data_IF_881971237436
#
_entry.id   IF_881971237436
#
_cell.length_a   1.000
_cell.length_b   1.000
_cell.length_c   1.000
_cell.angle_alpha   90.00
_cell.angle_beta   90.00
_cell.angle_gamma   90.00
#
_symmetry.space_group_name_H-M   'P 1'
#
loop_
_entity.id
_entity.type
_entity.pdbx_description
1 polymer ?
#
# COMPACT_ATOMS: atom_id res chain seq x y z
N UNK A 1 -12.15 -50.60 13.41
CA UNK A 1 -11.43 -51.09 12.67
C UNK A 1 -11.07 -49.73 11.71
N UNK A 2 -10.16 -49.46 11.53
CA UNK A 2 -8.99 -48.55 11.17
C UNK A 2 -8.59 -48.37 9.13
N UNK A 3 -8.98 -47.90 8.66
CA UNK A 3 -8.19 -48.09 7.64
C UNK A 3 -8.69 -46.64 6.88
N UNK A 4 -7.52 -45.82 6.85
CA UNK A 4 -6.30 -45.85 5.88
C UNK A 4 -7.21 -45.13 4.59
N UNK A 5 -5.92 -43.78 4.09
CA UNK A 5 -5.31 -43.52 2.86
C UNK A 5 -5.07 -42.20 3.56
N UNK A 6 -3.87 -42.11 3.43
CA UNK A 6 -2.77 -42.45 2.17
C UNK A 6 -3.11 -41.47 0.86
N UNK A 7 -2.84 -40.08 0.28
CA UNK A 7 -2.59 -39.14 -0.89
C UNK A 7 -1.80 -38.07 -0.34
N UNK A 8 -0.54 -38.83 0.13
CA UNK A 8 0.54 -37.59 0.18
C UNK A 8 1.67 -37.86 -0.46
N UNK A 9 2.08 -38.46 -1.50
CA UNK A 9 3.96 -37.72 -1.67
C UNK A 9 3.70 -38.20 -3.78
N UNK A 10 3.67 -36.78 -4.46
CA UNK A 10 3.77 -36.82 -5.71
C UNK A 10 4.02 -35.78 -6.17
N UNK A 11 5.02 -34.98 -5.24
CA UNK A 11 5.44 -33.61 -5.96
C UNK A 11 7.23 -33.43 -5.28
N UNK A 12 7.89 -34.37 -5.53
CA UNK A 12 9.14 -33.45 -5.19
C UNK A 12 10.34 -34.23 -6.23
N UNK A 13 9.79 -34.63 -7.20
CA UNK A 13 11.02 -35.51 -8.09
C UNK A 13 11.36 -34.45 -9.45
N UNK A 14 10.89 -32.94 -9.53
CA UNK A 14 11.31 -32.51 -10.58
C UNK A 14 12.42 -31.19 -10.20
N UNK A 15 12.98 -31.06 -9.05
CA UNK A 15 14.03 -30.17 -8.38
C UNK A 15 15.12 -30.85 -8.53
N UNK A 16 15.43 -32.21 -8.21
CA UNK A 16 16.47 -32.89 -8.41
C UNK A 16 17.45 -32.85 -9.86
N UNK A 17 16.90 -33.15 -10.35
CA UNK A 17 17.35 -33.15 -12.21
C UNK A 17 17.68 -32.36 -12.53
N UNK A 18 17.16 -30.91 -12.26
CA UNK A 18 17.91 -29.66 -13.05
C UNK A 18 19.12 -29.08 -12.33
N UNK A 19 19.36 -29.62 -10.69
CA UNK A 19 20.32 -29.38 -10.55
C UNK A 19 21.31 -30.38 -10.75
N UNK A 20 21.39 -31.23 -11.26
CA UNK A 20 22.71 -31.93 -11.69
C UNK A 20 22.90 -31.44 -13.15
N UNK A 21 22.12 -31.40 -13.95
CA UNK A 21 22.48 -30.73 -15.64
C UNK A 21 23.52 -29.31 -15.30
N UNK A 22 23.50 -28.21 -14.47
CA UNK A 22 24.11 -27.37 -14.23
C UNK A 22 25.04 -27.29 -13.80
N UNK A 23 25.92 -28.20 -13.13
CA UNK A 23 26.64 -28.15 -12.39
C UNK A 23 27.97 -28.84 -13.76
N UNK A 24 27.68 -29.05 -14.62
CA UNK A 24 28.26 -30.05 -15.54
C UNK A 24 29.25 -29.14 -16.90
N UNK A 25 28.43 -27.96 -16.82
CA UNK A 25 28.71 -27.14 -18.25
C UNK A 25 29.24 -25.89 -17.93
N UNK A 26 30.28 -25.47 -16.80
CA UNK A 26 30.57 -24.34 -16.57
C UNK A 26 31.81 -23.94 -16.73
N UNK A 27 32.46 -24.78 -17.05
CA UNK A 27 34.52 -24.54 -17.51
C UNK A 27 35.10 -24.06 -18.62
N UNK A 28 33.96 -24.17 -19.44
CA UNK A 28 34.16 -23.73 -20.94
C UNK A 28 33.76 -22.16 -21.69
N UNK A 29 33.54 -21.04 -20.74
CA UNK A 29 32.57 -20.08 -21.31
C UNK A 29 33.24 -18.62 -21.61
N UNK A 30 32.97 -18.35 -22.54
CA UNK A 30 33.81 -16.76 -22.74
C UNK A 30 34.01 -16.02 -21.94
N UNK A 31 34.57 -14.98 -21.52
CA UNK A 31 34.52 -13.70 -20.71
C UNK A 31 32.88 -12.72 -21.69
N UNK A 32 32.77 -12.62 -22.23
CA UNK A 32 32.00 -11.98 -23.04
C UNK A 32 30.59 -12.02 -22.18
N UNK A 33 29.63 -13.83 -22.03
CA UNK A 33 28.36 -13.82 -21.57
C UNK A 33 28.05 -13.69 -20.04
N UNK A 34 29.12 -13.12 -19.31
CA UNK A 34 28.36 -12.95 -18.20
C UNK A 34 28.58 -11.28 -17.71
N UNK A 35 28.57 -10.51 -18.82
CA UNK A 35 28.76 -9.33 -18.82
C UNK A 35 26.83 -8.93 -19.67
N UNK A 36 26.54 -10.02 -20.30
CA UNK A 36 25.08 -9.89 -20.52
C UNK A 36 23.98 -10.91 -19.70
N UNK A 37 24.52 -11.56 -18.88
CA UNK A 37 24.06 -11.99 -17.76
C UNK A 37 23.68 -10.72 -16.39
N UNK A 38 24.78 -10.43 -16.47
CA UNK A 38 24.80 -8.88 -15.24
C UNK A 38 23.87 -8.13 -16.24
N UNK A 39 23.97 -7.56 -17.20
CA UNK A 39 23.21 -6.82 -18.12
C UNK A 39 21.56 -7.12 -17.71
N UNK A 40 21.17 -8.47 -17.75
CA UNK A 40 19.41 -8.75 -17.72
C UNK A 40 19.14 -8.78 -16.56
N UNK A 41 19.86 -8.96 -15.25
CA UNK A 41 19.94 -9.07 -13.89
C UNK A 41 19.60 -7.86 -13.94
N UNK A 42 20.61 -6.53 -13.75
CA UNK A 42 19.93 -5.16 -13.97
C UNK A 42 19.00 -5.14 -14.53
N UNK A 43 18.36 -5.08 -15.91
CA UNK A 43 17.15 -4.90 -15.92
C UNK A 43 15.78 -5.38 -15.21
N UNK A 44 16.09 -6.62 -14.86
CA UNK A 44 15.05 -6.95 -14.07
C UNK A 44 15.20 -6.57 -12.73
N UNK A 45 16.17 -5.90 -12.28
CA UNK A 45 15.97 -5.24 -10.92
C UNK A 45 15.69 -3.73 -11.32
N UNK A 46 15.76 -3.36 -12.41
CA UNK A 46 15.03 -2.16 -12.42
C UNK A 46 13.34 -1.81 -12.58
N UNK A 47 12.87 -3.42 -13.64
CA UNK A 47 11.81 -3.47 -13.53
C UNK A 47 10.58 -4.05 -12.53
N UNK A 48 11.65 -5.23 -11.75
CA UNK A 48 10.93 -5.07 -10.47
C UNK A 48 10.92 -4.10 -9.37
N UNK A 49 11.76 -2.72 -9.45
CA UNK A 49 12.02 -1.91 -8.44
C UNK A 49 10.55 -0.50 -9.30
N UNK A 50 10.35 -0.52 -10.68
CA UNK A 50 9.12 0.28 -11.11
C UNK A 50 7.81 -0.61 -10.85
N UNK A 51 8.06 -2.24 -10.92
CA UNK A 51 6.28 -2.63 -10.73
C UNK A 51 6.22 -2.59 -8.85
N UNK A 52 6.71 -2.63 -8.16
CA UNK A 52 6.56 -1.88 -6.44
C UNK A 52 6.42 -0.90 -6.62
N UNK A 53 6.75 0.34 -7.31
CA UNK A 53 6.06 2.31 -7.13
C UNK A 53 4.58 1.68 -7.51
N UNK A 54 4.16 0.94 -8.73
CA UNK A 54 2.87 0.62 -9.06
C UNK A 54 2.29 0.43 -8.41
N UNK A 55 2.45 -0.95 -7.49
CA UNK A 55 1.37 -1.93 -7.36
C UNK A 55 1.70 -1.20 -5.54
N UNK A 56 2.08 -0.42 -5.01
CA UNK A 56 2.02 -0.07 -3.57
C UNK A 56 0.59 1.17 -3.71
N UNK A 57 -0.39 1.55 -5.33
CA UNK A 57 -1.29 2.26 -5.34
C UNK A 57 -2.37 1.11 -5.88
N UNK A 58 -2.22 -0.08 -6.29
CA UNK A 58 -3.50 -0.70 -6.57
C UNK A 58 -4.25 -1.80 -5.61
N UNK A 59 -3.47 -2.10 -4.68
CA UNK A 59 -4.04 -2.87 -3.55
C UNK A 59 -4.49 -1.44 -2.71
N UNK A 60 -4.75 -0.58 -2.64
CA UNK A 60 -5.33 1.04 -2.27
C UNK A 60 -6.65 1.24 -2.20
N UNK A 61 -7.18 0.85 -3.56
CA UNK A 61 -8.70 1.30 -3.69
C UNK A 61 -9.74 0.24 -3.26
N UNK A 62 -9.59 -1.38 -3.20
CA UNK A 62 -10.66 -1.74 -2.70
C UNK A 62 -11.45 -1.97 -1.80
N UNK A 63 -10.86 -1.40 -0.70
CA UNK A 63 -11.75 -1.14 0.61
C UNK A 63 -12.11 -0.07 1.42
N UNK A 64 -11.89 1.30 0.40
CA UNK A 64 -12.92 2.39 0.03
C UNK A 64 -14.14 2.23 -0.56
N UNK A 65 -15.21 2.53 0.37
CA UNK A 65 -16.70 2.35 -0.25
C UNK A 65 -16.96 2.84 -1.40
N UNK A 66 -17.23 2.47 -2.38
CA UNK A 66 -17.20 2.40 -4.07
C UNK A 66 -18.24 4.50 -3.33
N UNK A 67 -16.52 5.27 -4.15
CA UNK A 67 -17.37 6.82 -4.18
C UNK A 67 -18.85 7.21 -4.10
N UNK A 68 -18.86 7.67 -3.27
CA UNK A 68 -20.44 7.91 -2.69
C UNK A 68 -21.08 8.71 -4.06
N UNK A 69 -21.30 8.32 -5.18
CA UNK A 69 -22.06 9.34 -6.27
C UNK A 69 -22.19 11.05 -5.50
N UNK A 70 -20.99 11.17 -6.25
CA UNK A 70 -21.28 13.14 -5.72
C UNK A 70 -22.61 13.26 -6.12
N UNK A 71 -23.68 13.49 -5.89
CA UNK A 71 -24.77 13.67 -6.01
C UNK A 71 -24.50 15.21 -6.54
N UNK A 72 -24.45 15.58 -7.79
CA UNK A 72 -24.51 16.52 -8.85
C UNK A 72 -25.24 18.07 -8.01
N UNK A 73 -24.38 18.63 -7.37
CA UNK A 73 -24.66 19.93 -7.35
C UNK A 73 -24.68 20.65 -7.93
N UNK A 74 -26.61 20.93 -8.64
CA UNK A 74 -26.46 21.64 -10.15
C UNK A 74 -25.64 22.67 -9.85
N UNK A 75 -24.93 22.45 -11.38
CA UNK A 75 -24.03 23.58 -12.15
C UNK A 75 -25.16 24.71 -11.73
N UNK A 76 -24.78 26.07 -10.50
CA UNK A 76 -25.19 27.24 -11.01
C UNK A 76 -24.96 27.86 -11.90
N UNK A 77 -25.80 27.51 -13.30
CA UNK A 77 -25.49 28.21 -14.32
C UNK A 77 -25.22 29.86 -14.39
N UNK A 78 -24.54 30.57 -14.80
CA UNK A 78 -24.45 32.05 -14.98
C UNK A 78 -23.31 32.57 -13.81
N UNK A 79 -22.31 32.34 -14.70
CA UNK A 79 -21.01 33.65 -14.82
C UNK A 79 -20.25 33.44 -15.77
N UNK A 80 -20.45 34.49 -16.43
CA UNK A 80 -19.95 35.00 -17.97
C UNK A 80 -18.65 34.87 -17.91
N UNK A 81 -17.90 34.78 -18.47
CA UNK A 81 -16.62 34.85 -18.89
C UNK A 81 -16.76 35.89 -19.72
N UNK A 82 -15.40 37.12 -19.20
CA UNK A 82 -15.26 37.85 -20.51
C UNK A 82 -14.05 37.41 -21.36
N UNK A 83 -13.92 38.30 -22.45
CA UNK A 83 -12.97 37.95 -23.17
C UNK A 83 -11.82 38.09 -22.93
N UNK A 84 -10.91 36.79 -22.69
CA UNK A 84 -10.10 37.02 -22.63
C UNK A 84 -8.92 37.70 -23.70
N UNK A 85 -8.36 39.00 -24.01
CA UNK A 85 -7.84 39.94 -24.69
C UNK A 85 -6.40 39.32 -24.81
N UNK A 86 -5.89 38.18 -25.49
CA UNK A 86 -4.32 38.32 -25.97
C UNK A 86 -3.44 39.32 -26.04
N UNK A 87 -3.11 39.15 -25.18
CA UNK A 87 -1.38 39.81 -25.44
C UNK A 87 -0.23 39.01 -24.65
N UNK A 88 0.68 38.72 -25.44
CA UNK A 88 1.62 37.95 -25.38
C UNK A 88 2.98 38.25 -24.50
N UNK A 89 3.56 37.35 -24.08
CA UNK A 89 4.97 37.52 -23.75
C UNK A 89 5.94 36.20 -23.86
N UNK A 90 6.73 36.87 -24.58
CA UNK A 90 7.91 36.36 -25.23
C UNK A 90 8.73 35.56 -24.10
N UNK A 91 9.49 34.48 -25.15
CA UNK A 91 10.50 34.34 -24.64
C UNK A 91 11.27 34.90 -24.24
N UNK A 92 12.23 34.93 -23.21
CA UNK A 92 13.54 35.80 -22.96
C UNK A 92 14.29 34.61 -21.62
N UNK A 93 15.45 34.27 -22.64
CA UNK A 93 16.93 33.39 -22.25
C UNK A 93 18.01 34.65 -21.87
N UNK A 94 18.38 33.94 -20.82
CA UNK A 94 19.89 34.93 -20.43
C UNK A 94 19.73 36.01 -19.18
N UNK A 95 20.76 35.69 -18.00
CA UNK A 95 20.47 37.21 -17.54
C UNK A 95 20.55 36.38 -16.16
N UNK A 96 22.11 36.36 -15.40
CA UNK A 96 22.74 36.58 -14.40
C UNK A 96 22.30 38.14 -14.16
N UNK A 97 21.82 39.03 -13.17
CA UNK A 97 21.76 39.69 -12.22
C UNK A 97 21.08 39.68 -11.43
N UNK A 98 22.28 40.02 -9.91
CA UNK A 98 20.78 40.24 -8.71
C UNK A 98 19.91 41.32 -9.32
N UNK A 99 18.53 40.75 -8.48
CA UNK A 99 17.21 41.52 -8.38
C UNK A 99 16.46 40.79 -7.07
N UNK A 100 16.83 41.86 -6.14
CA UNK A 100 15.66 42.71 -5.03
C UNK A 100 14.16 41.83 -5.37
N UNK A 101 13.94 41.19 -4.94
CA UNK A 101 12.30 40.07 -5.21
C UNK A 101 12.08 40.94 -4.16
N UNK A 102 10.58 42.11 -4.94
CA UNK A 102 10.00 43.01 -4.32
C UNK A 102 9.05 42.11 -3.18
N UNK A 103 9.26 42.42 -2.35
CA UNK A 103 8.05 42.94 -1.43
C UNK A 103 6.90 42.64 -1.93
N UNK A 104 6.44 42.06 -2.96
CA UNK A 104 4.86 42.35 -3.60
C UNK A 104 4.10 41.62 -3.09
N UNK A 105 3.28 41.26 -2.40
CA UNK A 105 1.72 40.08 -1.97
C UNK A 105 2.15 39.31 -1.62
N UNK A 106 2.80 39.18 -0.39
CA UNK A 106 1.90 38.55 0.80
C UNK A 106 0.79 39.21 0.64
N UNK A 107 -0.22 39.05 0.59
CA UNK A 107 -1.96 39.33 0.85
C UNK A 107 -2.00 38.93 2.38
N UNK A 108 -2.11 39.76 2.92
CA UNK A 108 -2.57 38.85 4.54
C UNK A 108 -3.82 38.02 4.38
N UNK A 109 -3.17 36.81 4.36
CA UNK A 109 -4.16 35.69 4.40
C UNK A 109 -4.65 36.41 5.50
N UNK A 110 -6.25 36.61 6.02
CA UNK A 110 -6.61 36.99 6.75
C UNK A 110 -6.67 37.02 8.01
N UNK A 111 -6.06 37.39 8.94
CA UNK A 111 -6.04 36.72 10.45
C UNK A 111 -7.18 35.91 11.15
N UNK A 112 -8.51 35.73 10.31
CA UNK A 112 -9.38 35.36 10.37
C UNK A 112 -9.55 33.90 9.39
N UNK A 113 -8.52 33.49 8.63
CA UNK A 113 -8.39 32.18 7.52
C UNK A 113 -8.39 31.17 8.94
N UNK A 114 -9.28 30.64 9.43
CA UNK A 114 -9.01 29.33 9.83
C UNK A 114 -8.93 28.55 8.34
N UNK A 115 -7.90 28.58 7.69
CA UNK A 115 -7.55 26.94 7.54
C UNK A 115 -8.11 25.70 8.17
N UNK A 116 -8.26 25.35 7.31
CA UNK A 116 -8.87 24.08 7.28
C UNK A 116 -9.03 23.09 8.56
N UNK A 117 -10.14 23.58 9.48
CA UNK A 117 -9.32 23.52 10.95
C UNK A 117 -9.36 21.98 11.29
N UNK A 118 -8.23 22.22 11.07
CA UNK A 118 -7.55 20.40 11.34
C UNK A 118 -8.55 19.78 12.26
N UNK A 119 -9.51 18.64 11.81
CA UNK A 119 -10.21 18.28 12.47
C UNK A 119 -9.28 17.05 13.51
N UNK A 120 -9.42 17.39 14.65
CA UNK A 120 -8.03 16.80 15.83
C UNK A 120 -8.96 15.66 15.80
N UNK A 121 -8.12 14.83 15.17
CA UNK A 121 -8.05 13.69 15.58
C UNK A 121 -8.23 13.12 16.74
N UNK A 122 -9.31 13.41 17.47
CA UNK A 122 -9.06 12.65 18.82
C UNK A 122 -9.29 11.41 19.10
N UNK A 123 -8.36 10.73 19.01
CA UNK A 123 -8.06 9.23 19.24
C UNK A 123 -7.95 8.58 20.90
N UNK A 124 -8.97 8.20 21.51
CA UNK A 124 -8.71 7.81 23.00
C UNK A 124 -7.63 7.11 23.22
N UNK A 125 -7.47 6.89 24.50
CA UNK A 125 -6.32 6.25 25.04
C UNK A 125 -6.36 5.06 24.59
N UNK A 126 -6.88 4.39 24.29
CA UNK A 126 -7.36 2.52 24.23
C UNK A 126 -6.50 2.86 22.59
N UNK A 127 -7.12 3.37 22.44
CA UNK A 127 -7.14 3.86 20.42
C UNK A 127 -5.13 3.79 20.14
N UNK A 128 -4.84 4.72 21.09
CA UNK A 128 -3.39 5.23 20.99
C UNK A 128 -2.57 3.81 21.59
N UNK A 129 -2.67 3.50 22.53
CA UNK A 129 -2.09 2.04 23.20
C UNK A 129 -1.75 0.86 22.36
N UNK A 130 -3.47 0.77 21.54
CA UNK A 130 -3.19 -0.01 20.78
C UNK A 130 -2.45 -0.04 19.37
N UNK A 131 -2.57 1.15 18.94
CA UNK A 131 -1.76 1.75 17.50
C UNK A 131 -0.22 1.58 18.18
N UNK A 132 0.61 1.96 19.29
CA UNK A 132 1.93 1.99 19.98
C UNK A 132 2.41 0.38 20.11
N UNK A 133 1.04 -0.94 20.38
CA UNK A 133 1.64 -1.65 20.04
C UNK A 133 1.63 -2.57 18.71
N UNK A 134 0.78 -2.22 18.32
CA UNK A 134 0.97 -2.51 16.39
C UNK A 134 2.46 -2.07 16.22
N UNK A 135 2.41 -0.93 16.36
CA UNK A 135 3.95 -0.04 15.81
C UNK A 135 5.13 -0.90 16.16
N UNK A 136 4.87 -1.23 17.83
CA UNK A 136 6.05 -2.44 18.24
C UNK A 136 6.41 -3.56 17.71
N UNK A 137 5.01 -3.89 17.04
CA UNK A 137 5.43 -5.47 16.11
C UNK A 137 5.90 -5.40 15.22
N UNK A 138 5.88 -3.82 14.15
CA UNK A 138 6.52 -3.71 13.08
C UNK A 138 7.53 -3.19 12.97
N UNK A 139 8.12 -2.32 14.29
CA UNK A 139 9.58 -1.66 13.98
C UNK A 139 9.63 -0.97 15.39
N UNK A 140 9.91 -2.60 16.38
CA UNK A 140 10.38 -2.08 17.98
C UNK A 140 10.99 -1.26 18.56
N UNK A 141 12.18 -0.99 17.83
CA UNK A 141 13.36 0.74 17.74
C UNK A 141 12.56 1.62 17.38
N UNK A 142 11.88 1.77 16.72
CA UNK A 142 11.60 3.22 16.22
C UNK A 142 9.98 3.45 17.32
N UNK A 143 9.57 2.12 17.76
CA UNK A 143 8.65 2.57 19.02
C UNK A 143 9.15 2.73 20.24
N UNK A 144 10.01 2.23 20.52
CA UNK A 144 10.85 2.69 21.83
C UNK A 144 11.29 4.39 21.68
N UNK A 145 11.73 4.83 19.89
CA UNK A 145 11.80 6.14 20.17
C UNK A 145 11.11 6.84 20.26
N UNK A 146 9.93 6.66 19.97
CA UNK A 146 8.61 7.37 19.97
C UNK A 146 7.68 7.08 21.19
N UNK A 147 7.80 6.56 22.07
CA UNK A 147 7.48 6.23 23.27
C UNK A 147 8.29 7.32 24.06
N UNK A 148 10.03 7.34 24.10
CA UNK A 148 10.70 7.60 24.56
C UNK A 148 10.66 9.59 24.73
N UNK A 149 10.41 9.74 23.37
CA UNK A 149 10.50 10.78 23.40
C UNK A 149 8.71 11.87 23.60
N UNK A 150 7.60 10.73 23.26
CA UNK A 150 6.45 11.17 23.91
C UNK A 150 6.62 11.17 25.50
N UNK A 151 7.30 11.14 25.91
CA UNK A 151 7.42 11.43 27.34
C UNK A 151 5.98 10.64 28.09
N UNK A 152 5.79 11.75 29.11
CA UNK A 152 4.39 11.29 29.79
C UNK A 152 3.25 11.27 29.58
N UNK A 153 2.95 10.26 28.76
CA UNK A 153 1.68 9.52 28.23
C UNK A 153 0.64 9.79 28.76
N UNK A 154 0.44 10.49 30.13
CA UNK A 154 -0.82 10.75 30.82
C UNK A 154 -1.61 12.38 30.61
N UNK A 155 -0.67 13.02 29.92
CA UNK A 155 -0.55 14.33 29.90
C UNK A 155 -1.73 14.15 28.49
N UNK A 156 -2.75 15.30 28.75
CA UNK A 156 -3.33 15.12 27.28
C UNK A 156 -2.85 15.99 25.85
N UNK A 157 -1.76 17.09 26.67
CA UNK A 157 -1.22 17.61 25.09
C UNK A 157 -0.26 17.03 24.98
N UNK A 158 0.28 16.24 25.01
CA UNK A 158 1.62 14.92 25.02
C UNK A 158 0.22 13.72 24.38
N UNK A 159 -0.68 13.52 24.67
CA UNK A 159 -1.91 12.45 23.50
C UNK A 159 -2.16 12.87 22.58
N UNK A 160 -2.35 14.69 22.79
CA UNK A 160 -2.79 14.87 21.24
C UNK A 160 -2.15 15.22 20.30
N UNK A 161 -0.71 15.55 20.76
CA UNK A 161 0.59 15.39 19.76
C UNK A 161 1.06 14.11 19.36
N UNK A 162 0.79 12.94 20.27
CA UNK A 162 1.09 11.94 19.60
C UNK A 162 -0.16 11.17 18.18
N UNK A 163 -1.06 11.69 18.96
CA UNK A 163 -2.38 11.39 18.14
C UNK A 163 -2.64 12.15 16.65
N UNK A 164 -2.02 13.30 16.50
CA UNK A 164 -2.00 14.13 15.27
C UNK A 164 -1.06 13.10 14.61
N UNK A 165 0.56 12.75 15.59
CA UNK A 165 1.75 11.76 14.51
C UNK A 165 1.18 10.62 13.94
N UNK A 166 0.71 9.70 15.02
CA UNK A 166 -0.11 8.81 14.68
C UNK A 166 -0.78 8.95 13.52
N UNK A 167 -2.13 9.70 13.65
CA UNK A 167 -3.20 9.84 12.57
C UNK A 167 -2.52 9.95 11.22
N UNK A 168 -1.40 10.55 10.97
CA UNK A 168 -0.63 11.22 9.86
C UNK A 168 0.27 9.75 9.12
N UNK A 169 0.59 9.10 10.12
CA UNK A 169 0.57 7.49 9.32
C UNK A 169 -0.11 6.78 9.29
N UNK A 170 -0.58 7.15 8.33
CA UNK A 170 -2.29 5.81 7.75
C UNK A 170 -1.99 4.71 7.48
N UNK A 171 -0.34 4.28 7.12
CA UNK A 171 -0.28 2.95 7.68
C UNK A 171 0.02 2.36 8.57
N UNK A 172 -0.44 2.72 9.65
CA UNK A 172 -0.49 2.29 10.99
C UNK A 172 -1.80 1.97 11.18
N UNK A 173 -2.37 2.93 10.78
CA UNK A 173 -4.16 2.61 10.94
C UNK A 173 -4.91 1.56 10.60
N UNK A 174 -3.91 1.59 8.91
CA UNK A 174 -4.31 0.35 8.12
C UNK A 174 -4.00 -1.18 8.69
N UNK A 175 -2.46 -0.58 9.44
CA UNK A 175 -2.12 -2.41 9.83
C UNK A 175 -2.35 -2.81 11.36
N UNK A 176 -3.25 -1.86 11.87
CA UNK A 176 -4.08 -1.81 13.08
C UNK A 176 -5.53 -2.39 12.29
N UNK A 177 -5.78 -2.03 11.42
CA UNK A 177 -7.46 -2.59 11.49
C UNK A 177 -7.37 -4.11 10.37
N UNK A 178 -5.93 -4.46 10.00
CA UNK A 178 -5.36 -5.72 9.12
C UNK A 178 -5.59 -6.40 10.39
N UNK A 179 -4.45 -5.87 11.30
CA UNK A 179 -4.60 -7.35 12.61
C UNK A 179 -6.02 -7.45 13.15
N UNK A 180 -6.62 -6.99 13.09
CA UNK A 180 -8.06 -6.91 13.76
C UNK A 180 -8.80 -7.94 12.71
N UNK A 181 -8.95 -7.69 11.23
CA UNK A 181 -9.54 -8.08 10.06
C UNK A 181 -9.01 -9.73 9.94
N UNK A 182 -7.96 -9.40 9.66
CA UNK A 182 -7.09 -10.68 8.62
C UNK A 182 -5.53 -10.82 9.68
N UNK A 183 -5.28 -11.57 10.93
CA UNK A 183 -4.09 -11.78 11.32
C UNK A 183 -2.97 -12.11 10.45
N UNK A 184 -3.29 -13.77 9.67
CA UNK A 184 -2.36 -13.91 8.65
C UNK A 184 -1.91 -13.15 8.15
N UNK A 185 -1.99 -12.01 6.82
CA UNK A 185 -1.99 -11.10 6.28
C UNK A 185 -1.28 -10.32 7.41
N UNK A 186 -1.48 -9.75 8.13
CA UNK A 186 -0.72 -8.72 8.99
C UNK A 186 0.47 -9.44 9.94
N UNK A 187 0.53 -10.27 9.96
CA UNK A 187 2.02 -11.51 10.31
C UNK A 187 2.95 -11.33 9.30
N UNK A 188 2.06 -11.47 7.76
CA UNK A 188 2.88 -11.37 6.50
C UNK A 188 3.72 -9.92 6.26
N UNK A 189 2.65 -9.08 6.47
CA UNK A 189 3.44 -7.71 6.43
C UNK A 189 4.05 -7.23 7.22
N UNK A 190 4.08 -7.77 8.30
CA UNK A 190 4.90 -7.61 9.51
C UNK A 190 6.88 -7.69 9.01
N UNK A 191 6.32 -9.35 8.70
CA UNK A 191 7.86 -10.09 8.02
C UNK A 191 8.30 -8.94 6.41
N UNK A 192 7.25 -8.56 5.99
CA UNK A 192 7.54 -8.15 4.97
C UNK A 192 8.59 -6.96 5.26
N UNK A 193 8.00 -5.73 5.87
CA UNK A 193 8.57 -5.01 6.19
C UNK A 193 9.84 -4.73 7.19
N UNK A 194 10.01 -5.94 7.89
CA UNK A 194 11.03 -6.46 9.03
C UNK A 194 12.33 -6.62 7.76
N UNK A 195 11.77 -7.69 6.66
CA UNK A 195 13.05 -7.81 5.56
C UNK A 195 13.30 -6.83 4.98
N UNK A 196 12.42 -5.90 4.92
CA UNK A 196 12.78 -4.88 3.83
C UNK A 196 13.81 -4.04 4.31
N UNK A 197 13.62 -3.50 5.63
CA UNK A 197 14.15 -2.69 6.52
C UNK A 197 15.61 -3.49 6.38
N UNK A 198 15.73 -4.39 6.94
CA UNK A 198 16.85 -5.66 7.06
C UNK A 198 17.81 -5.68 5.85
N UNK A 199 17.45 -5.79 4.55
CA UNK A 199 17.86 -5.65 3.17
C UNK A 199 18.22 -3.95 2.78
N UNK A 200 17.47 -3.28 3.49
CA UNK A 200 18.24 -1.41 2.87
C UNK A 200 19.41 -1.26 4.36
N UNK A 201 19.33 -2.32 5.78
CA UNK A 201 20.51 -2.36 6.43
C UNK A 201 21.80 -2.65 5.73
N UNK A 202 21.83 -4.17 5.24
CA UNK A 202 22.68 -4.54 4.93
C UNK A 202 23.11 -4.06 3.50
N UNK A 203 22.29 -3.80 2.50
CA UNK A 203 23.13 -2.74 0.98
C UNK A 203 23.52 -1.27 1.60
N UNK A 204 23.20 -0.44 2.80
CA UNK A 204 24.00 0.49 3.59
C UNK A 204 25.55 -0.25 4.06
N UNK A 205 25.41 -0.98 4.73
CA UNK A 205 26.90 -2.01 5.19
C UNK A 205 27.90 -2.35 3.98
N UNK A 206 27.01 -2.85 2.76
CA UNK A 206 27.98 -3.24 1.70
C UNK A 206 28.09 -2.15 1.28
N UNK A 207 27.88 -1.17 0.52
CA UNK A 207 28.00 0.30 0.41
C UNK A 207 29.58 0.60 1.08
N UNK A 208 29.73 0.94 2.29
CA UNK A 208 30.13 1.23 3.28
C UNK A 208 31.59 0.28 3.19
N UNK A 209 31.56 -1.25 3.28
CA UNK A 209 32.34 -2.05 3.35
C UNK A 209 33.25 -1.78 1.25
N UNK A 210 32.34 -1.39 0.11
CA UNK A 210 32.73 -0.96 -0.35
C UNK A 210 34.14 0.65 -0.77
N UNK A 211 33.77 1.09 0.08
CA UNK A 211 34.46 2.35 0.38
C UNK A 211 35.73 1.81 0.76
N UNK A 212 36.20 1.03 1.65
CA UNK A 212 37.38 0.54 2.57
C UNK A 212 37.86 -0.34 1.45
N UNK A 213 37.41 -0.69 0.44
CA UNK A 213 37.79 -1.88 -0.23
C UNK A 213 38.14 -3.23 0.56
N UNK A 214 37.07 -4.00 1.35
CA UNK A 214 37.08 -4.84 1.76
C UNK A 214 36.50 -6.13 1.44
N UNK A 215 37.16 -6.60 0.80
CA UNK A 215 36.30 -7.78 -0.14
C UNK A 215 35.92 -8.92 0.68
N UNK A 216 36.40 -9.40 1.69
CA UNK A 216 35.75 -10.49 2.64
C UNK A 216 34.61 -9.79 2.85
N UNK A 217 34.27 -9.03 3.59
CA UNK A 217 33.25 -8.21 4.05
C UNK A 217 31.85 -8.39 3.15
N UNK A 218 32.57 -7.74 1.92
CA UNK A 218 31.64 -7.09 0.49
C UNK A 218 31.21 -8.72 0.20
N UNK A 219 31.78 -9.43 -0.03
CA UNK A 219 31.30 -11.26 -0.75
C UNK A 219 30.30 -11.72 0.82
N UNK A 220 30.67 -11.30 2.31
CA UNK A 220 29.68 -11.92 2.88
C UNK A 220 28.44 -10.87 3.10
N UNK A 221 28.54 -9.64 3.24
CA UNK A 221 27.77 -8.95 2.83
C UNK A 221 26.72 -9.16 1.56
N UNK A 222 27.03 -9.48 0.47
CA UNK A 222 26.67 -9.76 -0.55
C UNK A 222 25.62 -10.89 -0.21
N UNK A 223 26.11 -12.35 -0.21
CA UNK A 223 25.51 -13.14 0.37
C UNK A 223 24.45 -13.21 1.88
N UNK A 224 24.38 -12.59 2.71
CA UNK A 224 23.47 -11.88 3.30
C UNK A 224 22.30 -11.41 2.58
N UNK A 225 22.71 -10.51 1.91
CA UNK A 225 21.65 -9.74 0.79
C UNK A 225 21.22 -10.82 0.14
N UNK A 226 21.57 -11.56 -0.72
CA UNK A 226 20.78 -12.31 -1.48
C UNK A 226 19.86 -13.26 -0.76
N UNK A 227 20.47 -14.02 1.01
CA UNK A 227 19.72 -14.65 1.29
C UNK A 227 18.21 -13.77 1.57
N UNK A 228 18.84 -12.32 2.29
CA UNK A 228 17.31 -11.44 2.62
C UNK A 228 16.03 -11.73 1.63
N UNK A 229 16.63 -10.88 0.52
CA UNK A 229 16.20 -10.89 -0.93
C UNK A 229 15.00 -12.63 -1.20
N UNK A 230 15.64 -13.65 -0.81
CA UNK A 230 15.12 -14.60 -1.33
C UNK A 230 13.59 -14.87 -0.41
N UNK A 231 14.37 -14.48 0.78
CA UNK A 231 13.43 -14.98 2.14
C UNK A 231 12.32 -13.37 1.80
N UNK A 232 12.96 -11.89 1.39
CA UNK A 232 11.19 -11.29 0.84
C UNK A 232 10.72 -11.77 -0.15
N UNK A 233 10.89 -11.98 -1.35
CA UNK A 233 10.43 -12.49 -2.51
C UNK A 233 9.38 -13.80 -1.83
N UNK A 234 9.93 -14.57 -1.48
CA UNK A 234 8.61 -15.69 -0.53
C UNK A 234 7.45 -15.11 0.18
N UNK A 235 7.73 -14.21 1.16
CA UNK A 235 7.19 -13.15 1.70
C UNK A 235 6.47 -12.86 0.96
N UNK A 236 6.58 -11.76 -0.47
CA UNK A 236 5.63 -11.17 -1.10
C UNK A 236 4.74 -12.08 -1.61
N UNK A 237 5.63 -13.76 -2.22
CA UNK A 237 4.38 -14.34 -2.98
C UNK A 237 3.65 -14.64 -2.24
N UNK A 238 3.50 -15.29 -0.77
CA UNK A 238 2.86 -15.51 0.04
C UNK A 238 1.67 -14.62 0.48
N UNK A 239 1.79 -13.48 0.52
CA UNK A 239 0.75 -12.09 0.37
C UNK A 239 0.35 -12.48 -0.64
N UNK A 240 0.32 -12.39 -2.07
CA UNK A 240 -0.17 -12.20 -3.39
C UNK A 240 -0.97 -13.42 -3.08
N UNK A 241 -0.73 -14.84 -2.96
CA UNK A 241 -1.28 -16.17 -2.70
C UNK A 241 -2.53 -15.87 -1.86
N UNK A 242 -2.44 -14.94 -0.64
CA UNK A 242 -3.27 -15.09 0.25
C UNK A 242 -4.17 -14.01 0.05
N UNK A 243 -4.04 -12.84 -0.56
CA UNK A 243 -4.94 -11.66 -1.51
C UNK A 243 -5.66 -12.50 -2.41
N UNK A 244 -5.24 -13.25 -3.77
CA UNK A 244 -5.81 -13.87 -4.77
C UNK A 244 -6.79 -14.86 -3.93
N UNK A 245 -6.38 -15.18 -2.40
CA UNK A 245 -7.77 -16.66 -2.28
C UNK A 245 -8.43 -15.49 -1.65
N UNK A 246 -8.14 -14.29 -0.92
CA UNK A 246 -9.52 -13.40 -0.32
C UNK A 246 -10.28 -12.88 -1.18
N UNK A 247 -9.91 -12.79 -2.80
CA UNK A 247 -10.64 -11.79 -3.62
C UNK A 247 -11.39 -13.10 -4.26
N UNK A 248 -10.76 -14.28 -4.58
CA UNK A 248 -11.85 -15.60 -5.40
C UNK A 248 -12.99 -15.96 -4.22
N UNK A 249 -12.76 -15.57 -2.91
CA UNK A 249 -13.85 -15.91 -1.84
C UNK A 249 -15.03 -15.33 -2.09
N UNK A 250 -14.48 -13.61 -2.07
CA UNK A 250 -15.20 -12.30 -2.16
C UNK A 250 -16.19 -12.58 -3.87
N UNK A 251 -15.41 -12.93 -4.68
CA UNK A 251 -15.93 -13.00 -6.33
C UNK A 251 -17.17 -14.50 -6.17
N UNK A 252 -16.74 -15.31 -5.63
CA UNK A 252 -17.60 -16.52 -5.48
C UNK A 252 -19.34 -15.91 -4.28
N UNK A 253 -19.23 -15.15 -3.41
CA UNK A 253 -19.77 -14.90 -2.77
C UNK A 253 -20.78 -13.41 -3.46
N UNK A 254 -20.08 -12.84 -4.67
CA UNK A 254 -20.94 -12.01 -4.95
C UNK A 254 -21.45 -12.86 -6.61
N UNK A 255 -21.55 -14.22 -7.12
CA UNK A 255 -22.22 -14.86 -7.55
C UNK A 255 -23.46 -14.94 -7.16
N UNK A 256 -23.09 -15.94 -6.41
CA UNK A 256 -24.32 -16.24 -5.05
C UNK A 256 -25.22 -15.32 -5.32
N UNK A 257 -24.74 -14.12 -4.63
CA UNK A 257 -25.66 -12.99 -4.67
C UNK A 257 -26.68 -12.31 -5.87
N UNK A 258 -25.65 -12.50 -7.24
CA UNK A 258 -26.05 -12.17 -8.11
C UNK A 258 -27.16 -13.43 -8.97
N UNK A 259 -26.77 -14.80 -8.81
CA UNK A 259 -27.89 -15.73 -8.74
C UNK A 259 -28.93 -15.31 -7.76
N UNK A 260 -28.80 -15.68 -6.51
CA UNK A 260 -29.82 -15.57 -5.75
C UNK A 260 -30.87 -14.67 -6.23
N UNK A 261 -30.43 -13.30 -6.35
CA UNK A 261 -30.76 -12.33 -7.14
C UNK A 261 -32.03 -12.52 -8.23
N UNK A 262 -31.28 -12.68 -9.53
CA UNK A 262 -31.68 -13.67 -10.89
C UNK A 262 -32.94 -14.91 -10.63
N UNK A 263 -32.60 -15.36 -9.36
CA UNK A 263 -33.42 -16.64 -9.30
C UNK A 263 -35.13 -16.06 -8.53
N UNK A 264 -35.39 -14.55 -8.02
CA UNK A 264 -35.64 -13.78 -7.53
C UNK A 264 -36.35 -12.78 -8.07
N UNK A 265 -35.79 -12.72 -9.50
CA UNK A 265 -35.94 -11.25 -10.22
C UNK A 265 -37.49 -11.13 -10.74
N UNK A 266 -38.55 -12.22 -10.80
CA UNK A 266 -39.76 -11.95 -11.10
C UNK A 266 -40.48 -11.54 -9.89
N UNK A 267 -40.23 -12.22 -9.05
CA UNK A 267 -40.72 -11.09 -7.41
C UNK A 267 -40.56 -10.14 -7.19
N UNK A 268 -39.18 -9.67 -7.28
CA UNK A 268 -38.76 -8.21 -7.42
C UNK A 268 -39.32 -7.29 -8.39
N UNK A 269 -39.97 -7.94 -9.50
CA UNK A 269 -40.58 -6.63 -10.69
C UNK A 269 -42.19 -6.83 -10.14
N UNK A 270 -42.31 -7.76 -9.83
CA UNK A 270 -43.64 -7.89 -9.56
C UNK A 270 -43.92 -6.34 -8.18
N UNK A 271 -43.37 -7.21 -7.00
CA UNK A 271 -43.32 -6.07 -5.60
C UNK A 271 -42.65 -4.36 -6.15
N UNK A 272 -42.10 -4.47 -7.63
CA UNK A 272 -41.33 -3.29 -7.80
C UNK A 272 -42.87 -2.50 -8.42
N UNK A 273 -43.49 -3.53 -9.45
CA UNK A 273 -44.94 -3.10 -10.23
C UNK A 273 -45.98 -2.90 -9.46
N UNK A 274 -46.21 -3.50 -8.13
CA UNK A 274 -46.79 -2.89 -7.16
C UNK A 274 -47.07 -1.68 -6.70
N UNK A 275 -45.73 -1.42 -5.97
CA UNK A 275 -45.19 -0.15 -5.58
C UNK A 275 -45.16 1.01 -6.51
N UNK A 276 -45.68 0.83 -7.46
CA UNK A 276 -45.25 2.06 -9.01
C UNK A 276 -47.34 2.47 -9.13
N UNK A 277 -47.76 1.10 -9.17
CA UNK A 277 -49.29 1.07 -9.38
C UNK A 277 -50.06 1.33 -8.70
N UNK A 278 -49.49 1.18 -7.30
CA UNK A 278 -50.81 1.38 -6.20
C UNK A 278 -51.32 0.14 -5.53
N UNK A 279 -51.29 -1.09 -6.24
CA UNK A 279 -52.30 -1.54 -6.46
C UNK A 279 -52.03 -2.76 -5.39
N UNK A 280 -51.01 -2.59 -4.95
CA UNK A 280 -50.86 -3.18 -3.51
C UNK A 280 -50.96 -2.50 -1.99
N UNK A 281 -51.04 -1.42 -1.97
CA UNK A 281 -51.29 -0.42 -0.74
C UNK A 281 -53.16 -0.38 -0.39
N UNK A 282 -53.68 -1.40 -0.26
CA UNK A 282 -55.28 -0.91 0.35
C UNK A 282 -55.27 0.40 1.10
N UNK A 283 -54.00 1.12 2.04
CA UNK A 283 -54.49 1.94 2.53
C UNK A 283 -54.19 3.17 1.87
N UNK A 284 -53.52 3.50 1.05
CA UNK A 284 -53.71 4.72 0.37
C UNK A 284 -55.13 5.03 -0.45
N UNK A 285 -55.61 6.24 0.21
CA UNK A 285 -56.87 6.88 -0.05
C UNK A 285 -56.76 7.23 -1.76
N UNK A 286 -57.48 6.69 -2.42
CA UNK A 286 -58.30 6.88 -4.33
C UNK A 286 -58.58 8.35 -4.16
N UNK A 287 -57.41 9.37 -4.33
CA UNK A 287 -58.18 10.76 -4.63
C UNK A 287 -58.73 10.77 -6.19
#
# INVERSE_FOLDING_TARGET
>A
MTTQQQTKSVTVTWTAVIAVALVGAFTVFAPGALAQEVAQLEQFATELAQLDVDNAGADEAMDDPPPRERRAHGRRDGQVDGPDDGRGRKRRRGGEDGGRFGDHHRGKRGKDGHGPRERRLHLSKQRIDELITTFKSVNPELAERFVARAGDLDSERTRQGIATRLAGMAWLMRMDRLRRTDPELFELKVQDMRLKRSTRDLARKYREARKTEDADAMSKLNDQVRGHVAKHFDVIQKVRDHTLARLEKQLEKLRKQVETRSSHRDDLINERVEKITGAGDPSQPQW
#
